data_IF_001713351850
#
_entry.id   IF_001713351850
#
_cell.length_a   1.000
_cell.length_b   1.000
_cell.length_c   1.000
_cell.angle_alpha   90.00
_cell.angle_beta   90.00
_cell.angle_gamma   90.00
#
_symmetry.space_group_name_H-M   'P 1'
#
loop_
_entity.id
_entity.type
_entity.pdbx_description
1 polymer ?
#
# COMPACT_ATOMS: atom_id res chain seq x y z
N UNK A 1 18.59 3.01 -12.12
CA UNK A 1 18.82 1.59 -11.59
C UNK A 1 20.38 1.19 -11.75
N UNK A 2 20.68 1.54 -13.36
CA UNK A 2 22.09 1.11 -13.65
C UNK A 2 23.25 1.96 -13.47
N UNK A 3 23.20 3.19 -12.50
CA UNK A 3 23.94 3.25 -11.86
C UNK A 3 24.20 2.71 -10.47
N UNK A 4 23.67 2.60 -9.90
CA UNK A 4 23.53 2.51 -8.66
C UNK A 4 24.08 0.56 -8.71
N UNK A 5 23.47 -0.13 -9.62
CA UNK A 5 24.19 -1.26 -9.84
C UNK A 5 25.73 -1.30 -10.54
N UNK A 6 26.71 -0.40 -11.05
CA UNK A 6 27.88 0.04 -11.18
C UNK A 6 28.43 0.52 -9.58
N UNK A 7 27.99 1.86 -8.90
CA UNK A 7 28.42 2.38 -7.71
C UNK A 7 28.58 1.58 -6.41
N UNK A 8 27.69 0.10 -6.57
CA UNK A 8 27.28 -0.61 -5.29
C UNK A 8 26.74 0.12 -4.21
N UNK A 9 26.58 1.19 -4.00
CA UNK A 9 25.77 2.47 -3.49
C UNK A 9 24.22 1.39 -2.80
N UNK A 10 24.29 1.69 -1.25
CA UNK A 10 23.07 0.59 -0.48
C UNK A 10 22.66 1.62 0.09
N UNK A 11 20.73 1.92 0.02
CA UNK A 11 20.50 3.43 0.67
C UNK A 11 19.20 2.45 1.81
N UNK A 12 19.13 1.01 1.70
CA UNK A 12 17.79 0.47 2.22
C UNK A 12 16.64 1.08 1.34
N UNK A 13 16.31 1.06 0.24
CA UNK A 13 15.35 2.20 -0.20
C UNK A 13 14.58 0.96 -1.16
N UNK A 14 13.58 0.86 -1.59
CA UNK A 14 12.85 -0.03 -3.02
C UNK A 14 13.82 -0.63 -3.95
N UNK A 15 14.57 0.26 -4.46
CA UNK A 15 15.34 0.22 -5.68
C UNK A 15 16.44 -0.77 -5.45
N UNK A 16 16.71 -0.82 -3.87
CA UNK A 16 17.76 -1.86 -3.32
C UNK A 16 16.67 -3.02 -3.63
N UNK A 17 15.62 -3.21 -2.88
CA UNK A 17 14.80 -4.68 -2.82
C UNK A 17 15.18 -5.01 -3.92
N UNK A 18 14.59 -4.15 -5.20
CA UNK A 18 14.14 -4.91 -6.69
C UNK A 18 15.77 -5.03 -7.44
N UNK A 19 16.63 -4.48 -7.24
CA UNK A 19 18.55 -4.55 -7.58
C UNK A 19 18.25 -5.98 -6.55
N UNK A 20 18.36 -6.17 -5.22
CA UNK A 20 17.97 -7.83 -4.97
C UNK A 20 17.67 -8.56 -5.45
N UNK A 21 15.95 -8.54 -5.40
CA UNK A 21 15.28 -9.54 -6.21
C UNK A 21 15.66 -9.78 -7.37
N UNK A 22 16.31 -9.09 -8.40
CA UNK A 22 17.27 -9.12 -9.88
C UNK A 22 18.18 -10.40 -9.71
N UNK A 23 19.17 -10.15 -8.49
CA UNK A 23 20.13 -10.89 -8.24
C UNK A 23 19.66 -12.39 -7.60
N UNK A 24 18.41 -12.41 -7.04
CA UNK A 24 18.24 -14.03 -6.63
C UNK A 24 18.47 -14.96 -7.67
N UNK A 25 18.90 -16.25 -7.45
CA UNK A 25 18.48 -17.18 -7.82
C UNK A 25 17.85 -17.77 -8.30
N UNK A 26 16.81 -17.90 -9.81
CA UNK A 26 15.34 -18.22 -10.35
C UNK A 26 15.95 -19.79 -9.65
N UNK A 27 14.75 -20.47 -9.17
CA UNK A 27 14.41 -21.63 -8.44
C UNK A 27 14.71 -22.89 -9.69
N UNK A 28 14.18 -22.95 -10.66
CA UNK A 28 14.52 -23.09 -12.39
C UNK A 28 14.25 -22.28 -13.58
N UNK A 29 14.46 -22.93 -14.22
CA UNK A 29 15.10 -22.01 -15.80
C UNK A 29 13.82 -21.39 -16.35
N UNK A 30 12.51 -22.01 -15.74
CA UNK A 30 11.07 -21.48 -16.42
C UNK A 30 10.65 -20.13 -15.18
N UNK A 31 11.16 -19.95 -14.44
CA UNK A 31 11.49 -19.08 -12.76
C UNK A 31 11.21 -17.55 -13.81
N UNK A 32 10.52 -16.37 -13.20
CA UNK A 32 10.25 -15.13 -14.02
C UNK A 32 11.28 -14.48 -13.81
N UNK A 33 12.06 -13.63 -14.39
CA UNK A 33 13.14 -13.10 -13.86
C UNK A 33 13.24 -11.32 -14.35
N UNK A 34 13.29 -10.61 -12.85
CA UNK A 34 13.27 -9.30 -12.78
C UNK A 34 14.57 -8.67 -13.32
N UNK A 35 14.53 -8.49 -14.62
CA UNK A 35 15.40 -8.00 -15.34
C UNK A 35 15.35 -6.88 -16.51
N UNK A 36 15.82 -5.83 -16.97
CA UNK A 36 15.62 -5.49 -17.84
C UNK A 36 14.05 -4.30 -17.55
N UNK A 37 13.26 -3.86 -18.71
CA UNK A 37 12.21 -3.61 -18.40
C UNK A 37 10.79 -4.14 -17.63
N UNK A 38 11.48 -5.58 -16.87
CA UNK A 38 10.60 -6.08 -15.66
C UNK A 38 10.43 -5.59 -15.02
N UNK A 39 11.81 -5.54 -14.21
CA UNK A 39 12.43 -4.30 -13.02
C UNK A 39 11.70 -3.36 -13.20
N UNK A 40 12.13 -2.30 -14.66
CA UNK A 40 11.85 -0.88 -14.20
C UNK A 40 9.70 -0.95 -14.35
N UNK A 41 9.21 -2.17 -15.08
CA UNK A 41 7.85 -1.86 -15.34
C UNK A 41 7.66 -2.07 -13.54
N UNK A 42 7.88 -3.15 -12.85
CA UNK A 42 7.91 -3.15 -11.13
C UNK A 42 7.48 -2.12 -10.44
N UNK A 43 8.72 -1.43 -10.76
CA UNK A 43 9.20 -0.09 -9.62
C UNK A 43 7.68 0.99 -10.42
N UNK A 44 7.52 0.89 -11.31
CA UNK A 44 6.54 2.19 -11.81
C UNK A 44 5.16 2.02 -11.63
N UNK A 45 4.74 0.05 -11.32
CA UNK A 45 3.36 -0.56 -10.81
C UNK A 45 3.51 0.19 -9.27
N UNK A 46 4.62 -0.31 -8.27
CA UNK A 46 4.85 -0.07 -6.81
C UNK A 46 4.28 1.45 -6.60
N UNK A 47 5.02 2.62 -7.61
CA UNK A 47 5.09 3.50 -7.38
C UNK A 47 3.47 4.29 -7.75
N UNK A 48 2.47 3.89 -9.00
CA UNK A 48 1.50 4.07 -9.36
C UNK A 48 0.05 3.73 -8.33
N UNK A 49 0.31 1.90 -8.67
CA UNK A 49 -0.87 1.65 -7.31
C UNK A 49 -0.31 1.94 -6.31
N UNK A 50 0.68 2.53 -5.06
CA UNK A 50 0.86 3.03 -3.92
C UNK A 50 0.25 4.24 -3.65
N UNK A 51 0.72 5.01 -4.33
CA UNK A 51 0.33 6.80 -4.64
C UNK A 51 -1.24 7.16 -4.97
N UNK A 52 -1.68 6.58 -6.20
CA UNK A 52 -2.70 6.88 -6.48
C UNK A 52 -4.46 6.47 -5.50
N UNK A 53 -4.15 5.11 -4.38
CA UNK A 53 -5.08 4.26 -3.47
C UNK A 53 -4.07 5.68 -2.30
N UNK A 54 -3.09 5.45 -2.30
CA UNK A 54 -2.94 6.66 -0.57
C UNK A 54 -3.43 7.79 -0.67
N UNK A 55 -3.15 8.54 -1.72
CA UNK A 55 -3.38 9.73 -1.83
C UNK A 55 -5.20 10.33 -1.90
N UNK A 56 -5.37 9.30 -2.47
CA UNK A 56 -7.50 9.53 -2.51
C UNK A 56 -7.67 9.13 -1.17
N UNK A 57 -6.81 8.18 -0.38
CA UNK A 57 -7.41 7.69 0.96
C UNK A 57 -7.27 8.86 1.49
N UNK A 58 -6.06 9.55 1.95
CA UNK A 58 -6.24 10.82 2.29
C UNK A 58 -6.38 12.39 2.23
N UNK A 59 -7.08 11.93 1.17
CA UNK A 59 -7.99 13.42 0.52
C UNK A 59 -9.49 13.06 1.31
N UNK A 60 -10.25 12.24 1.12
CA UNK A 60 -11.24 11.47 1.78
C UNK A 60 -10.87 11.39 2.63
N UNK A 61 -9.97 10.92 3.83
CA UNK A 61 -10.17 11.02 5.36
C UNK A 61 -10.01 12.76 5.43
N UNK A 62 -8.97 13.25 4.65
CA UNK A 62 -9.50 15.05 5.18
C UNK A 62 -10.74 15.35 5.09
N UNK A 63 -11.21 15.40 3.87
CA UNK A 63 -12.79 15.84 3.32
C UNK A 63 -13.63 15.74 4.81
N UNK A 64 -13.64 14.36 5.08
CA UNK A 64 -14.72 13.70 6.24
C UNK A 64 -14.80 14.63 7.56
N UNK A 65 -13.08 14.58 7.67
CA UNK A 65 -12.39 15.35 9.04
C UNK A 65 -13.07 16.87 9.09
N UNK A 66 -12.78 17.68 7.78
CA UNK A 66 -13.24 18.57 7.61
C UNK A 66 -14.92 19.28 7.83
N UNK A 67 -16.03 18.14 7.76
CA UNK A 67 -17.37 18.11 7.95
C UNK A 67 -17.75 17.43 9.46
N UNK A 68 -16.71 17.09 9.77
CA UNK A 68 -16.35 16.92 11.54
C UNK A 68 -15.75 17.28 12.56
N UNK A 69 -16.37 18.48 13.20
CA UNK A 69 -15.05 18.78 13.55
C UNK A 69 -14.76 18.64 14.91
N UNK A 70 -15.88 17.89 15.41
CA UNK A 70 -15.13 17.41 17.08
C UNK A 70 -14.59 16.05 17.16
N UNK A 71 -14.80 15.02 15.60
CA UNK A 71 -13.51 13.92 15.42
C UNK A 71 -12.78 14.47 15.16
N UNK A 72 -12.45 15.76 14.19
CA UNK A 72 -10.92 16.45 13.94
C UNK A 72 -10.35 16.66 15.24
N UNK A 73 -11.00 17.19 16.26
CA UNK A 73 -10.18 17.55 17.18
C UNK A 73 -9.70 16.81 17.99
N UNK A 74 -11.03 15.48 18.63
CA UNK A 74 -10.68 14.05 19.03
C UNK A 74 -9.14 13.64 18.49
N UNK A 75 -9.38 13.37 17.33
CA UNK A 75 -8.00 12.55 16.12
C UNK A 75 -6.87 13.28 16.42
N UNK A 76 -6.73 15.21 16.26
CA UNK A 76 -5.55 16.08 16.70
C UNK A 76 -5.46 15.90 17.94
N UNK A 77 -5.79 15.73 19.18
CA UNK A 77 -5.95 15.33 20.53
C UNK A 77 -4.99 14.26 20.94
N UNK A 78 -5.08 13.02 20.13
CA UNK A 78 -4.48 11.37 19.95
C UNK A 78 -3.00 11.86 19.91
N UNK A 79 -3.27 12.66 17.67
CA UNK A 79 -1.60 12.57 17.42
C UNK A 79 -0.75 13.46 18.39
N UNK A 80 -1.18 14.58 19.04
CA UNK A 80 -0.49 15.45 19.71
C UNK A 80 0.24 14.76 21.41
N UNK A 81 -1.40 14.13 21.88
CA UNK A 81 -0.15 13.57 23.23
C UNK A 81 0.76 12.04 22.94
N UNK A 82 0.45 11.56 21.63
CA UNK A 82 1.28 10.35 21.46
C UNK A 82 2.49 10.93 20.44
N UNK A 83 2.80 11.89 20.01
CA UNK A 83 4.04 12.34 19.65
C UNK A 83 4.68 13.07 20.67
N UNK A 84 4.12 13.35 21.24
CA UNK A 84 4.77 14.68 23.24
C UNK A 84 5.74 13.02 24.08
N UNK A 85 4.70 12.09 23.82
CA UNK A 85 5.12 11.34 24.86
C UNK A 85 5.70 9.93 24.33
N UNK A 86 6.17 9.80 23.20
CA UNK A 86 7.15 9.71 22.35
C UNK A 86 8.17 10.57 22.03
N UNK A 87 8.10 11.87 22.74
CA UNK A 87 9.70 12.56 21.94
C UNK A 87 9.39 12.71 20.60
N UNK A 88 9.05 12.58 19.88
CA UNK A 88 8.82 13.38 18.50
C UNK A 88 7.60 12.03 17.70
N UNK A 89 7.73 12.09 16.26
CA UNK A 89 7.03 11.15 15.05
C UNK A 89 8.35 9.99 15.09
N UNK A 90 8.24 9.02 15.59
CA UNK A 90 8.16 7.56 16.22
C UNK A 90 7.50 6.45 15.12
N UNK A 91 7.82 4.99 14.68
CA UNK A 91 7.32 4.23 13.88
C UNK A 91 6.38 3.82 15.08
N UNK A 92 6.67 3.47 15.96
CA UNK A 92 5.87 2.97 17.30
C UNK A 92 5.00 3.91 17.67
N UNK A 93 5.35 5.61 17.40
CA UNK A 93 4.20 6.26 18.02
C UNK A 93 3.15 6.22 16.96
N UNK A 94 3.43 6.47 15.66
CA UNK A 94 1.90 6.37 14.74
C UNK A 94 1.66 5.08 15.24
N UNK A 95 2.20 4.01 14.92
CA UNK A 95 1.43 2.97 15.37
C UNK A 95 -0.11 2.35 16.62
N UNK A 96 0.94 3.22 17.59
CA UNK A 96 -0.02 3.50 18.87
C UNK A 96 -1.46 4.19 18.72
N UNK A 97 -1.57 5.06 17.82
CA UNK A 97 -2.82 6.06 17.36
C UNK A 97 -3.95 5.31 16.99
N UNK A 98 -4.78 4.57 17.82
CA UNK A 98 -5.74 3.93 17.73
C UNK A 98 -6.85 4.41 16.94
N UNK A 99 -6.99 5.67 17.43
CA UNK A 99 -8.19 6.74 16.77
C UNK A 99 -7.99 6.87 15.44
N UNK A 100 -7.06 7.59 15.27
CA UNK A 100 -6.54 7.78 13.94
C UNK A 100 -6.78 6.48 12.59
N UNK A 101 -6.03 5.37 13.42
CA UNK A 101 -6.47 4.26 12.88
C UNK A 101 -8.34 3.84 12.57
N UNK A 102 -8.96 4.16 13.64
CA UNK A 102 -10.54 4.55 13.29
C UNK A 102 -10.69 5.26 12.14
N UNK A 103 -10.47 6.42 12.52
CA UNK A 103 -10.98 7.21 11.57
C UNK A 103 -10.39 7.07 9.83
N UNK A 104 -9.15 6.23 9.56
CA UNK A 104 -8.86 5.93 8.47
C UNK A 104 -9.15 4.91 7.63
N UNK A 105 -9.66 4.00 8.88
CA UNK A 105 -10.49 2.58 8.50
C UNK A 105 -12.09 2.72 7.82
N UNK A 106 -12.97 4.02 8.88
CA UNK A 106 -14.12 4.12 8.41
C UNK A 106 -13.90 5.25 7.00
N UNK A 107 -13.34 6.09 6.99
CA UNK A 107 -13.02 6.43 5.70
C UNK A 107 -12.75 5.48 4.39
N UNK A 108 -12.04 4.22 4.60
CA UNK A 108 -11.76 3.12 3.77
C UNK A 108 -13.31 2.59 3.61
N UNK A 109 -14.15 2.31 4.72
CA UNK A 109 -15.27 1.75 4.26
C UNK A 109 -16.71 2.65 3.73
N UNK A 110 -16.15 3.70 4.09
CA UNK A 110 -17.18 4.66 3.03
C UNK A 110 -16.27 5.17 1.47
N UNK A 111 -15.22 5.52 1.49
CA UNK A 111 -14.87 5.85 0.28
C UNK A 111 -13.43 4.66 -0.09
N UNK A 112 -13.68 3.56 -0.86
CA UNK A 112 -12.59 2.90 -0.88
C UNK A 112 -11.66 2.61 -2.40
N UNK A 113 -10.53 3.30 -1.87
CA UNK A 113 -10.16 3.48 -3.29
C UNK A 113 -9.89 2.36 -4.46
N UNK A 114 -10.00 1.08 -4.58
CA UNK A 114 -10.13 0.47 -5.00
C UNK A 114 -11.50 -0.70 -4.98
N UNK A 115 -12.54 0.19 -5.46
CA UNK A 115 -14.15 -0.78 -4.97
C UNK A 115 -14.60 -2.11 -6.03
N UNK A 116 -13.66 -2.42 -6.74
CA UNK A 116 -14.17 -3.44 -7.73
C UNK A 116 -12.71 -4.09 -7.79
N UNK A 117 -12.55 -5.60 -7.91
CA UNK A 117 -11.23 -6.07 -8.29
C UNK A 117 -11.75 -7.53 -8.78
N UNK A 118 -11.62 -7.59 -9.94
CA UNK A 118 -12.01 -8.61 -11.26
C UNK A 118 -11.35 -10.03 -10.56
N UNK A 119 -12.19 -11.06 -11.30
CA UNK A 119 -11.65 -12.17 -11.65
C UNK A 119 -12.04 -13.06 -12.81
N UNK A 120 -10.77 -13.95 -13.10
CA UNK A 120 -11.58 -14.78 -14.59
C UNK A 120 -11.20 -15.97 -13.96
N UNK A 121 -12.15 -16.88 -13.87
CA UNK A 121 -12.28 -18.54 -13.74
C UNK A 121 -11.32 -19.07 -14.79
N UNK A 122 -10.15 -20.37 -14.07
CA UNK A 122 -9.39 -20.93 -14.83
C UNK A 122 -10.30 -22.11 -15.09
N UNK A 123 -11.21 -22.04 -14.62
CA UNK A 123 -11.77 -23.55 -15.06
C UNK A 123 -13.29 -23.54 -14.46
N UNK A 124 -14.08 -24.47 -15.17
CA UNK A 124 -15.62 -24.48 -14.95
C UNK A 124 -15.98 -24.29 -13.44
N UNK A 125 -16.58 -23.47 -12.63
CA UNK A 125 -16.87 -23.07 -11.33
C UNK A 125 -18.45 -23.32 -10.93
N UNK A 126 -18.89 -23.57 -10.05
CA UNK A 126 -20.03 -23.55 -9.44
C UNK A 126 -20.16 -23.16 -8.06
N UNK A 127 -20.89 -21.80 -8.46
CA UNK A 127 -21.25 -20.65 -7.40
C UNK A 127 -22.40 -21.72 -6.13
N UNK A 128 -22.11 -22.00 -5.24
CA UNK A 128 -22.98 -22.46 -4.54
C UNK A 128 -24.56 -22.56 -3.99
N UNK A 129 -24.29 -20.61 -4.18
CA UNK A 129 -25.73 -20.06 -3.88
C UNK A 129 -26.50 -19.86 -5.32
N UNK A 130 -25.67 -19.73 -6.56
CA UNK A 130 -26.36 -19.36 -7.53
C UNK A 130 -26.10 -20.62 -8.66
N UNK A 131 -27.17 -20.92 -8.73
CA UNK A 131 -27.01 -22.13 -10.26
C UNK A 131 -26.48 -21.24 -11.88
N UNK A 132 -25.67 -21.13 -11.45
CA UNK A 132 -24.57 -20.01 -13.27
C UNK A 132 -23.50 -20.86 -12.91
N UNK A 133 -22.88 -21.22 -14.05
CA UNK A 133 -21.69 -21.84 -14.35
C UNK A 133 -21.05 -20.85 -15.11
N UNK A 134 -19.82 -20.04 -14.05
CA UNK A 134 -18.70 -18.86 -14.62
C UNK A 134 -17.87 -19.91 -15.59
N UNK A 135 -17.95 -19.88 -17.18
CA UNK A 135 -16.97 -20.04 -18.33
C UNK A 135 -16.26 -19.43 -18.51
#
# INVERSE_FOLDING_TARGET
MDNRSVTKTKRGDLIDSLLQLKDEKPADDTAFRFEGDALLAQAAIFFVAGRETSITTMTCTLFELAKRPEIQKRVREEILTTIQDANGVTYEAVQNMKYLHQVINETLRLHPPAPIVDRVSNSNYTVHFIIYIIR
#
